data_IF_152667016890
#
_entry.id   IF_152667016890
#
_cell.length_a   1.000
_cell.length_b   1.000
_cell.length_c   1.000
_cell.angle_alpha   90.00
_cell.angle_beta   90.00
_cell.angle_gamma   90.00
#
_symmetry.space_group_name_H-M   'P 1'
#
loop_
_entity.id
_entity.type
_entity.pdbx_description
1 polymer ?
#
# COMPACT_ATOMS: atom_id res chain seq x y z
N UNK A 1 -78.08 -65.23 135.48
CA UNK A 1 -76.81 -65.96 135.18
C UNK A 1 -76.33 -64.80 134.49
N UNK A 2 -75.02 -64.86 135.00
CA UNK A 2 -73.42 -64.72 135.09
C UNK A 2 -73.29 -63.62 133.80
N UNK A 3 -72.38 -62.34 133.87
CA UNK A 3 -71.26 -62.08 133.77
C UNK A 3 -70.97 -60.74 133.97
N UNK A 4 -70.48 -60.57 135.68
CA UNK A 4 -70.27 -59.24 135.77
C UNK A 4 -68.83 -59.02 136.45
N UNK A 5 -67.53 -59.49 134.86
CA UNK A 5 -66.17 -59.63 134.58
C UNK A 5 -65.91 -58.57 134.03
N UNK A 6 -66.45 -57.67 133.40
CA UNK A 6 -66.42 -56.38 132.63
C UNK A 6 -66.44 -55.01 133.16
N UNK A 7 -67.76 -55.06 133.95
CA UNK A 7 -67.47 -53.75 134.57
C UNK A 7 -66.43 -53.37 136.00
N UNK A 8 -65.71 -54.43 136.25
CA UNK A 8 -64.52 -54.47 137.46
C UNK A 8 -63.34 -53.48 137.05
N UNK A 9 -63.34 -53.73 135.52
CA UNK A 9 -61.77 -53.28 135.03
C UNK A 9 -61.59 -52.22 134.26
N UNK A 10 -63.20 -51.45 134.18
CA UNK A 10 -63.59 -50.02 134.47
C UNK A 10 -63.17 -49.19 135.82
N UNK A 11 -63.74 -49.49 136.81
CA UNK A 11 -63.58 -49.47 137.76
C UNK A 11 -61.92 -48.87 138.61
N UNK A 12 -61.48 -49.96 138.12
CA UNK A 12 -60.06 -49.97 137.99
C UNK A 12 -58.81 -48.58 137.50
N UNK A 13 -59.35 -48.78 136.22
CA UNK A 13 -58.80 -47.66 135.29
C UNK A 13 -59.12 -46.29 135.39
N UNK A 14 -60.41 -45.79 136.08
CA UNK A 14 -61.15 -44.83 136.51
C UNK A 14 -60.38 -44.35 138.19
N UNK A 15 -59.80 -45.29 139.02
CA UNK A 15 -59.22 -45.04 140.31
C UNK A 15 -57.94 -44.92 140.03
N UNK A 16 -57.15 -45.49 139.16
CA UNK A 16 -55.88 -44.98 138.78
C UNK A 16 -55.58 -43.78 138.03
N UNK A 17 -56.48 -43.23 136.96
CA UNK A 17 -56.72 -42.41 136.45
C UNK A 17 -56.28 -41.09 137.70
N UNK A 18 -57.65 -40.93 138.38
CA UNK A 18 -58.03 -40.24 139.42
C UNK A 18 -56.94 -40.41 140.38
N UNK A 19 -55.73 -40.97 140.96
CA UNK A 19 -54.90 -41.65 142.16
C UNK A 19 -53.52 -41.06 140.97
N UNK A 20 -53.90 -41.06 139.77
CA UNK A 20 -52.40 -40.43 139.35
C UNK A 20 -52.24 -38.89 139.28
N UNK A 21 -53.43 -38.57 138.99
CA UNK A 21 -53.64 -36.77 138.50
C UNK A 21 -53.82 -36.27 140.44
N UNK A 22 -54.18 -36.85 141.26
CA UNK A 22 -53.66 -36.77 142.76
C UNK A 22 -51.85 -36.56 143.21
N UNK A 23 -51.33 -37.44 142.40
CA UNK A 23 -50.16 -37.71 143.03
C UNK A 23 -49.29 -36.49 142.14
N UNK A 24 -49.41 -35.97 141.28
CA UNK A 24 -48.87 -35.25 140.48
C UNK A 24 -49.36 -34.00 140.40
N UNK A 25 -50.35 -33.24 141.16
CA UNK A 25 -50.45 -32.06 142.05
C UNK A 25 -50.39 -31.94 143.02
N UNK A 26 -49.33 -32.63 143.73
CA UNK A 26 -48.59 -32.41 145.36
C UNK A 26 -47.46 -31.84 145.44
N UNK A 27 -46.76 -31.38 143.99
CA UNK A 27 -45.34 -30.56 143.79
C UNK A 27 -45.76 -28.84 143.67
N UNK A 28 -45.15 -28.11 144.95
CA UNK A 28 -44.96 -26.55 144.34
C UNK A 28 -44.02 -26.35 144.09
N UNK A 29 -44.01 -25.47 142.86
CA UNK A 29 -42.87 -25.10 142.30
C UNK A 29 -42.22 -24.19 142.83
N UNK A 30 -41.11 -24.21 142.49
CA UNK A 30 -39.79 -23.30 142.83
C UNK A 30 -38.54 -23.18 142.47
N UNK A 31 -37.72 -22.47 141.46
CA UNK A 31 -36.58 -22.27 141.57
C UNK A 31 -35.58 -22.84 140.83
N UNK A 32 -34.76 -22.13 140.26
CA UNK A 32 -33.21 -22.14 139.64
C UNK A 32 -32.08 -23.16 140.27
N UNK A 33 -32.34 -24.00 139.87
CA UNK A 33 -30.49 -25.00 140.14
C UNK A 33 -30.37 -24.88 138.61
N UNK A 34 -29.32 -23.93 138.51
CA UNK A 34 -28.14 -24.59 138.01
C UNK A 34 -28.16 -25.75 137.48
N UNK A 35 -27.87 -26.82 135.99
CA UNK A 35 -27.92 -28.21 136.43
C UNK A 35 -26.90 -28.32 137.16
N UNK A 36 -26.74 -29.88 137.74
CA UNK A 36 -25.61 -30.59 137.70
C UNK A 36 -24.81 -30.51 136.50
N UNK A 37 -22.86 -30.39 136.94
CA UNK A 37 -22.22 -31.00 135.73
C UNK A 37 -22.02 -31.85 135.24
N UNK A 38 -23.10 -32.78 135.46
CA UNK A 38 -23.02 -34.14 134.34
C UNK A 38 -24.04 -33.64 133.54
N UNK A 39 -25.40 -32.54 134.04
CA UNK A 39 -26.34 -32.26 132.98
C UNK A 39 -25.74 -31.24 131.71
N UNK A 40 -24.92 -30.28 132.64
CA UNK A 40 -24.47 -29.14 131.73
C UNK A 40 -23.53 -30.46 131.00
N UNK A 41 -22.67 -30.65 131.21
CA UNK A 41 -21.59 -31.84 130.55
C UNK A 41 -22.25 -32.41 129.14
N UNK A 42 -24.06 -32.92 129.77
CA UNK A 42 -25.17 -33.51 128.26
C UNK A 42 -25.39 -32.33 127.66
N UNK A 43 -25.93 -31.51 128.14
CA UNK A 43 -26.40 -30.48 127.09
C UNK A 43 -24.99 -29.71 126.68
N UNK A 44 -24.00 -29.40 126.66
CA UNK A 44 -22.39 -28.78 126.27
C UNK A 44 -22.50 -30.04 125.05
N UNK A 45 -22.46 -30.91 125.50
CA UNK A 45 -22.58 -32.18 124.37
C UNK A 45 -23.38 -31.97 123.60
N UNK A 46 -24.47 -32.05 123.85
CA UNK A 46 -25.66 -32.01 123.07
C UNK A 46 -25.49 -30.57 121.90
N UNK A 47 -25.35 -29.35 123.05
CA UNK A 47 -25.33 -28.70 121.55
C UNK A 47 -23.76 -28.32 120.82
N UNK A 48 -23.09 -28.98 121.29
CA UNK A 48 -21.88 -28.86 120.68
C UNK A 48 -22.00 -30.08 119.53
N UNK A 49 -23.11 -31.68 119.31
CA UNK A 49 -22.95 -32.12 118.36
C UNK A 49 -24.30 -31.30 117.78
N UNK A 50 -25.66 -30.40 117.67
CA UNK A 50 -26.40 -29.69 117.20
C UNK A 50 -24.88 -28.73 115.91
N UNK A 51 -23.93 -28.23 117.02
CA UNK A 51 -23.50 -26.74 115.95
C UNK A 51 -22.25 -27.47 115.41
N UNK A 52 -21.81 -29.00 115.42
CA UNK A 52 -21.28 -29.65 114.82
C UNK A 52 -22.07 -30.38 113.89
N UNK A 53 -23.03 -30.45 113.56
CA UNK A 53 -24.30 -31.01 112.71
C UNK A 53 -24.31 -29.46 111.47
N UNK A 54 -25.07 -28.74 112.66
CA UNK A 54 -25.00 -27.25 111.43
C UNK A 54 -23.51 -27.00 110.24
N UNK A 55 -22.27 -26.76 111.13
CA UNK A 55 -21.37 -26.66 111.12
C UNK A 55 -20.50 -27.51 109.25
N UNK A 56 -21.23 -28.61 109.28
CA UNK A 56 -21.38 -29.88 109.00
C UNK A 56 -22.20 -29.87 107.46
N UNK A 57 -23.58 -28.69 107.94
CA UNK A 57 -24.58 -29.00 107.08
C UNK A 57 -24.13 -27.71 105.98
N UNK A 58 -23.65 -26.25 107.11
CA UNK A 58 -22.95 -25.21 105.89
C UNK A 58 -21.77 -25.55 105.51
N UNK A 59 -20.76 -26.61 105.67
CA UNK A 59 -19.80 -26.77 104.93
C UNK A 59 -20.76 -28.06 103.69
N UNK A 60 -21.20 -28.74 103.72
CA UNK A 60 -21.82 -29.57 102.39
C UNK A 60 -22.57 -28.04 101.77
N UNK A 61 -23.31 -27.07 102.51
CA UNK A 61 -24.08 -26.27 101.64
C UNK A 61 -23.00 -25.72 101.00
N UNK A 62 -21.90 -25.01 101.28
CA UNK A 62 -20.54 -24.36 100.78
C UNK A 62 -20.13 -25.41 99.70
N UNK A 63 -20.07 -26.95 100.07
CA UNK A 63 -19.59 -27.65 98.93
C UNK A 63 -20.44 -27.75 97.60
N UNK A 64 -21.68 -27.47 97.91
CA UNK A 64 -22.28 -27.80 96.85
C UNK A 64 -22.62 -26.86 95.78
N UNK A 65 -22.38 -25.50 96.54
CA UNK A 65 -22.66 -24.24 95.53
C UNK A 65 -21.20 -23.41 95.40
N UNK A 66 -19.94 -24.56 95.64
CA UNK A 66 -18.89 -24.47 94.80
C UNK A 66 -18.71 -25.41 93.54
N UNK A 67 -19.26 -26.54 93.66
CA UNK A 67 -19.25 -27.54 92.87
C UNK A 67 -20.60 -26.89 92.03
N UNK A 68 -21.54 -26.25 91.78
CA UNK A 68 -22.70 -25.35 91.30
C UNK A 68 -22.08 -24.46 90.45
N UNK A 69 -21.42 -23.64 90.81
CA UNK A 69 -20.08 -22.26 90.18
C UNK A 69 -19.35 -22.74 89.84
N UNK A 70 -18.07 -24.13 89.97
CA UNK A 70 -17.47 -24.54 88.72
C UNK A 70 -18.02 -24.92 87.79
N UNK A 71 -19.03 -25.83 87.61
CA UNK A 71 -20.22 -26.67 86.69
C UNK A 71 -20.63 -25.11 85.79
N UNK A 72 -20.78 -23.96 86.93
CA UNK A 72 -21.03 -23.15 85.83
C UNK A 72 -20.33 -22.46 85.61
N UNK A 73 -19.10 -22.32 85.42
CA UNK A 73 -17.47 -21.88 84.98
C UNK A 73 -17.52 -22.61 83.78
N UNK A 74 -17.65 -24.41 84.13
CA UNK A 74 -17.13 -25.32 82.72
C UNK A 74 -18.19 -25.39 81.83
N UNK A 75 -19.43 -24.96 81.81
CA UNK A 75 -20.03 -24.45 80.92
C UNK A 75 -19.88 -23.47 80.30
N UNK A 76 -19.60 -21.90 81.12
CA UNK A 76 -19.02 -21.07 80.09
C UNK A 76 -18.21 -21.31 79.47
N UNK A 77 -17.08 -21.70 79.74
CA UNK A 77 -15.73 -22.25 79.23
C UNK A 77 -15.80 -23.37 77.79
N UNK A 78 -17.06 -23.81 78.06
CA UNK A 78 -17.78 -24.93 77.16
C UNK A 78 -17.99 -24.03 76.09
N UNK A 79 -19.24 -23.22 76.22
CA UNK A 79 -19.51 -22.13 75.10
C UNK A 79 -18.75 -21.05 74.36
N UNK A 80 -17.85 -20.70 75.31
CA UNK A 80 -16.62 -20.05 74.93
C UNK A 80 -16.02 -20.53 74.11
N UNK A 81 -15.26 -21.93 74.01
CA UNK A 81 -14.80 -22.79 72.99
C UNK A 81 -15.53 -22.89 71.58
N UNK A 82 -16.98 -22.89 72.11
CA UNK A 82 -17.77 -23.51 71.32
C UNK A 82 -17.86 -22.18 70.03
N UNK A 83 -18.23 -20.60 70.90
CA UNK A 83 -18.45 -19.41 70.32
C UNK A 83 -17.14 -19.74 69.17
N UNK A 84 -15.67 -19.48 69.87
CA UNK A 84 -14.58 -19.62 69.22
C UNK A 84 -14.55 -20.38 67.76
N UNK A 85 -15.40 -21.82 68.02
CA UNK A 85 -15.10 -22.42 67.18
C UNK A 85 -16.42 -22.38 65.98
N UNK A 86 -17.15 -21.82 66.44
CA UNK A 86 -18.09 -21.09 65.44
C UNK A 86 -17.73 -19.84 64.61
N UNK A 87 -17.29 -19.59 64.90
CA UNK A 87 -16.56 -17.92 64.58
C UNK A 87 -15.59 -18.08 64.09
N UNK A 88 -14.14 -18.72 63.95
CA UNK A 88 -13.72 -19.81 63.07
C UNK A 88 -14.16 -20.37 61.91
N UNK A 89 -15.33 -21.30 61.82
CA UNK A 89 -16.11 -21.56 60.78
C UNK A 89 -16.71 -20.72 59.97
N UNK A 90 -16.92 -19.69 60.94
CA UNK A 90 -17.98 -18.78 60.12
C UNK A 90 -17.17 -17.83 59.43
N UNK A 91 -15.95 -17.24 59.46
CA UNK A 91 -14.70 -16.57 59.08
C UNK A 91 -14.42 -17.40 57.98
N UNK A 92 -13.79 -18.76 58.34
CA UNK A 92 -13.76 -19.78 56.86
C UNK A 92 -15.03 -19.83 55.80
N UNK A 93 -16.12 -19.70 56.18
CA UNK A 93 -17.15 -19.84 55.53
C UNK A 93 -17.41 -18.46 54.50
N UNK A 94 -17.09 -17.42 54.98
CA UNK A 94 -16.92 -15.94 54.10
C UNK A 94 -15.71 -15.93 53.13
N UNK A 95 -14.51 -16.27 53.96
CA UNK A 95 -13.17 -16.70 52.94
C UNK A 95 -13.56 -17.23 51.79
N UNK A 96 -14.15 -18.55 51.82
CA UNK A 96 -14.35 -19.51 50.62
C UNK A 96 -16.01 -18.88 49.91
N UNK A 97 -16.80 -17.84 50.72
CA UNK A 97 -17.68 -17.74 49.76
C UNK A 97 -17.04 -16.17 49.07
N UNK A 98 -16.03 -15.22 49.97
CA UNK A 98 -15.86 -14.19 48.58
C UNK A 98 -14.96 -15.00 47.39
N UNK A 99 -14.12 -16.23 48.25
CA UNK A 99 -13.02 -16.38 46.88
C UNK A 99 -13.79 -17.31 45.77
N UNK A 100 -15.11 -17.89 45.98
CA UNK A 100 -16.22 -18.11 44.69
C UNK A 100 -16.57 -16.86 44.18
N UNK A 101 -17.28 -16.30 44.74
CA UNK A 101 -17.39 -14.66 44.04
C UNK A 101 -16.57 -14.24 43.29
N UNK A 102 -15.03 -13.82 43.63
CA UNK A 102 -14.09 -13.58 42.73
C UNK A 102 -13.81 -14.34 41.72
N UNK A 103 -13.88 -15.64 41.62
CA UNK A 103 -13.86 -16.79 40.67
C UNK A 103 -14.90 -16.25 39.69
N UNK A 104 -16.11 -16.56 40.27
CA UNK A 104 -17.24 -16.39 39.23
C UNK A 104 -17.02 -14.91 38.69
N UNK A 105 -16.66 -13.92 39.17
CA UNK A 105 -16.78 -12.57 38.89
C UNK A 105 -15.16 -12.44 37.69
N UNK A 106 -14.24 -13.13 37.76
CA UNK A 106 -13.57 -13.37 37.02
C UNK A 106 -13.48 -13.81 35.97
N UNK A 107 -13.90 -15.46 35.76
CA UNK A 107 -14.67 -15.39 34.74
C UNK A 107 -15.53 -14.90 33.56
N UNK A 108 -16.65 -14.52 34.66
CA UNK A 108 -17.35 -13.85 33.53
C UNK A 108 -16.69 -12.73 32.82
N UNK A 109 -16.11 -11.83 33.61
CA UNK A 109 -15.32 -10.81 32.69
C UNK A 109 -14.37 -11.34 31.73
N UNK A 110 -13.71 -12.59 31.77
CA UNK A 110 -13.01 -12.86 30.98
C UNK A 110 -13.95 -13.37 29.51
N UNK A 111 -14.96 -14.15 29.88
CA UNK A 111 -15.99 -14.41 28.92
C UNK A 111 -16.40 -13.39 28.21
N UNK A 112 -17.00 -12.23 28.97
CA UNK A 112 -17.49 -11.27 27.88
C UNK A 112 -16.10 -10.20 27.37
N UNK A 113 -14.93 -9.97 27.58
CA UNK A 113 -14.24 -9.86 26.51
C UNK A 113 -13.54 -10.61 25.50
N UNK A 114 -13.54 -11.87 25.53
CA UNK A 114 -13.46 -12.94 24.93
C UNK A 114 -14.57 -12.54 23.65
N UNK A 115 -16.09 -12.82 24.26
CA UNK A 115 -17.25 -12.46 23.43
C UNK A 115 -17.03 -10.84 22.51
N UNK A 116 -16.59 -9.85 23.45
CA UNK A 116 -16.31 -8.72 22.57
C UNK A 116 -15.17 -8.90 21.04
N UNK A 117 -14.22 -9.77 21.81
CA UNK A 117 -13.06 -9.81 20.71
C UNK A 117 -13.81 -10.39 19.35
N UNK A 118 -14.28 -11.98 19.80
CA UNK A 118 -14.79 -12.65 18.87
C UNK A 118 -16.03 -11.41 18.01
N UNK A 119 -16.92 -10.94 18.36
CA UNK A 119 -18.00 -9.83 17.96
C UNK A 119 -16.89 -8.71 16.93
N UNK A 120 -15.85 -8.42 17.37
CA UNK A 120 -14.64 -7.80 16.44
C UNK A 120 -14.46 -8.36 15.21
N UNK A 121 -13.84 -9.23 15.54
CA UNK A 121 -12.96 -10.25 14.72
C UNK A 121 -14.26 -10.93 13.93
N UNK A 122 -15.72 -11.36 14.08
CA UNK A 122 -16.34 -11.45 13.22
C UNK A 122 -17.00 -10.41 12.40
N UNK A 123 -17.66 -9.26 13.06
CA UNK A 123 -17.37 -8.10 12.31
C UNK A 123 -16.36 -7.52 11.22
N UNK A 124 -15.37 -7.49 10.87
CA UNK A 124 -14.11 -7.68 10.11
C UNK A 124 -14.21 -8.60 9.12
N UNK A 125 -14.52 -9.99 9.65
CA UNK A 125 -14.62 -11.18 8.25
C UNK A 125 -15.64 -11.21 7.53
N UNK A 126 -16.92 -10.71 7.84
CA UNK A 126 -18.40 -9.96 7.57
C UNK A 126 -17.83 -8.92 6.76
N UNK A 127 -16.86 -8.17 6.57
CA UNK A 127 -16.65 -6.94 6.12
C UNK A 127 -15.78 -7.37 4.39
N UNK A 128 -14.95 -8.26 4.85
CA UNK A 128 -13.87 -9.07 3.84
C UNK A 128 -14.68 -9.77 2.70
N UNK A 129 -15.69 -10.99 3.57
CA UNK A 129 -16.40 -11.14 2.56
C UNK A 129 -17.30 -10.67 1.56
N UNK A 130 -17.72 -9.48 2.41
CA UNK A 130 -18.59 -8.64 1.25
C UNK A 130 -17.58 -8.22 0.45
N UNK A 131 -16.16 -7.64 0.60
CA UNK A 131 -15.44 -7.21 -0.34
C UNK A 131 -15.17 -8.44 -1.61
N UNK A 132 -14.90 -9.50 -0.89
CA UNK A 132 -14.25 -10.51 -1.61
C UNK A 132 -15.72 -10.87 -2.66
N UNK A 133 -16.36 -10.96 -2.03
CA UNK A 133 -18.05 -11.54 -3.24
C UNK A 133 -18.14 -10.33 -4.29
N UNK A 134 -17.69 -9.26 -3.96
CA UNK A 134 -18.06 -8.02 -4.70
C UNK A 134 -16.85 -7.97 -5.77
N UNK A 135 -15.33 -8.46 -5.54
CA UNK A 135 -14.60 -8.73 -6.63
C UNK A 135 -14.90 -10.05 -7.36
N UNK A 136 -15.26 -11.34 -6.79
CA UNK A 136 -15.68 -12.59 -7.21
C UNK A 136 -16.99 -12.00 -8.46
N UNK A 137 -17.92 -11.03 -7.92
CA UNK A 137 -19.14 -10.50 -8.77
C UNK A 137 -18.23 -10.05 -10.11
N UNK A 138 -17.74 -9.12 -9.83
CA UNK A 138 -17.39 -8.39 -10.61
C UNK A 138 -16.41 -8.96 -11.85
N UNK A 139 -15.36 -9.72 -11.40
CA UNK A 139 -14.54 -10.82 -12.27
C UNK A 139 -15.31 -11.80 -12.70
N UNK A 140 -16.45 -12.57 -12.17
CA UNK A 140 -17.87 -13.33 -12.95
C UNK A 140 -18.13 -12.36 -13.99
N UNK A 141 -18.99 -11.61 -13.95
CA UNK A 141 -19.13 -10.76 -15.07
C UNK A 141 -18.26 -10.09 -15.92
N UNK A 142 -17.14 -9.76 -15.80
CA UNK A 142 -15.95 -9.70 -16.96
C UNK A 142 -15.73 -10.99 -17.79
N UNK A 143 -15.62 -12.52 -17.04
CA UNK A 143 -15.50 -13.54 -17.66
C UNK A 143 -16.14 -13.71 -18.79
N UNK A 144 -17.67 -13.56 -18.26
CA UNK A 144 -19.48 -13.87 -19.03
C UNK A 144 -19.27 -12.72 -20.14
N UNK A 145 -18.79 -11.42 -20.35
CA UNK A 145 -18.57 -10.86 -21.66
C UNK A 145 -17.40 -11.40 -22.24
N UNK A 146 -16.21 -11.54 -21.83
CA UNK A 146 -15.41 -11.72 -23.04
C UNK A 146 -15.39 -13.60 -23.36
N UNK A 147 -16.30 -14.74 -22.48
CA UNK A 147 -17.03 -15.84 -23.62
C UNK A 147 -17.03 -15.55 -24.81
N UNK A 148 -17.73 -14.41 -25.39
CA UNK A 148 -18.20 -14.57 -26.17
C UNK A 148 -16.62 -14.56 -27.40
N UNK A 149 -15.52 -14.01 -26.85
CA UNK A 149 -14.12 -14.10 -28.14
C UNK A 149 -13.48 -15.46 -27.81
N UNK A 150 -13.51 -16.11 -26.39
CA UNK A 150 -13.12 -16.85 -26.39
C UNK A 150 -13.64 -18.17 -26.97
N UNK A 151 -14.98 -18.41 -26.99
CA UNK A 151 -15.77 -19.14 -28.11
C UNK A 151 -15.66 -18.87 -29.34
N UNK A 152 -15.29 -17.44 -29.54
CA UNK A 152 -15.07 -16.98 -30.91
C UNK A 152 -13.18 -17.53 -31.26
N UNK A 153 -12.42 -17.49 -30.76
CA UNK A 153 -11.03 -18.13 -30.84
C UNK A 153 -10.81 -19.50 -30.70
N UNK A 154 -11.85 -20.32 -29.59
CA UNK A 154 -11.87 -21.95 -29.90
C UNK A 154 -12.63 -22.26 -31.15
N UNK A 155 -13.21 -21.59 -31.68
CA UNK A 155 -13.66 -21.64 -33.08
C UNK A 155 -12.67 -21.51 -34.15
N UNK A 156 -12.29 -20.46 -34.05
CA UNK A 156 -10.49 -20.16 -34.96
C UNK A 156 -9.41 -21.19 -34.66
N UNK A 157 -9.18 -21.91 -33.64
CA UNK A 157 -8.69 -23.08 -33.35
C UNK A 157 -8.86 -24.00 -34.12
N UNK A 158 -10.41 -24.50 -34.24
CA UNK A 158 -10.72 -25.60 -34.92
C UNK A 158 -11.17 -25.62 -36.35
N UNK A 159 -10.61 -24.51 -36.79
CA UNK A 159 -11.07 -24.15 -37.96
C UNK A 159 -9.28 -23.94 -38.79
N UNK A 160 -8.80 -24.15 -37.84
CA UNK A 160 -6.55 -23.51 -38.14
C UNK A 160 -5.90 -24.92 -37.94
N UNK A 161 -4.68 -24.46 -38.11
CA UNK A 161 -3.72 -25.44 -38.07
C UNK A 161 -3.04 -25.45 -36.65
N UNK A 162 -3.59 -24.54 -35.72
CA UNK A 162 -3.15 -24.13 -34.26
C UNK A 162 -3.77 -25.50 -33.84
N UNK A 163 -3.24 -25.63 -32.08
CA UNK A 163 -3.94 -26.24 -31.54
C UNK A 163 -4.67 -25.71 -30.40
N UNK A 164 -4.05 -24.59 -30.01
CA UNK A 164 -4.10 -23.76 -29.40
C UNK A 164 -4.43 -22.18 -29.26
N UNK A 165 -5.18 -21.54 -28.35
CA UNK A 165 -6.01 -20.15 -28.52
C UNK A 165 -4.41 -18.85 -28.48
N UNK A 166 -3.64 -19.57 -27.78
CA UNK A 166 -2.49 -18.65 -27.25
C UNK A 166 -1.56 -18.88 -28.86
N UNK A 167 -1.02 -20.14 -29.36
CA UNK A 167 -0.75 -19.92 -30.50
C UNK A 167 -1.05 -18.72 -32.11
N UNK A 168 -2.37 -19.04 -32.42
CA UNK A 168 -3.04 -17.99 -32.80
C UNK A 168 -3.04 -16.85 -32.61
N UNK A 169 -2.93 -16.26 -31.31
CA UNK A 169 -2.37 -15.01 -30.82
C UNK A 169 -1.43 -14.58 -30.90
N UNK A 170 -0.52 -15.17 -30.87
CA UNK A 170 0.79 -15.13 -31.22
C UNK A 170 1.56 -15.26 -32.42
N UNK A 171 0.94 -16.18 -33.53
CA UNK A 171 0.87 -15.25 -34.72
C UNK A 171 0.33 -14.27 -35.54
N UNK A 172 -0.34 -14.15 -34.91
CA UNK A 172 -2.02 -12.31 -34.68
C UNK A 172 -0.50 -11.30 -34.61
N UNK A 173 -0.18 -12.06 -33.06
CA UNK A 173 0.95 -10.77 -32.60
C UNK A 173 2.10 -10.32 -34.40
N UNK A 174 2.96 -11.75 -34.15
CA UNK A 174 3.84 -11.57 -34.77
C UNK A 174 3.61 -10.88 -36.33
N UNK A 175 2.40 -11.10 -36.85
CA UNK A 175 1.89 -10.64 -38.46
C UNK A 175 1.77 -9.28 -38.23
N UNK A 176 0.97 -8.57 -37.38
CA UNK A 176 0.54 -7.12 -37.15
C UNK A 176 2.03 -6.36 -36.88
N UNK A 177 2.96 -7.17 -36.26
CA UNK A 177 4.70 -6.59 -36.03
C UNK A 177 4.96 -6.61 -37.57
N UNK A 178 5.15 -6.94 -38.03
CA UNK A 178 5.49 -7.46 -39.47
C UNK A 178 4.86 -6.79 -40.67
N UNK A 179 3.43 -6.40 -40.11
CA UNK A 179 2.86 -5.68 -41.14
C UNK A 179 3.13 -4.18 -40.86
N UNK A 180 3.40 -3.79 -39.62
CA UNK A 180 3.82 -2.39 -39.12
C UNK A 180 5.07 -2.29 -39.69
N UNK A 181 6.42 -3.19 -39.39
CA UNK A 181 7.34 -2.77 -40.11
C UNK A 181 7.30 -2.78 -41.41
N UNK A 182 6.46 -3.72 -42.20
CA UNK A 182 6.69 -3.03 -43.82
C UNK A 182 6.24 -2.15 -44.07
N UNK A 183 4.57 -1.69 -43.49
CA UNK A 183 4.25 -0.37 -43.58
C UNK A 183 5.24 0.86 -43.41
N UNK A 184 6.08 1.11 -42.56
CA UNK A 184 7.32 1.69 -41.98
C UNK A 184 8.24 1.77 -43.20
N UNK A 185 9.04 0.42 -43.61
CA UNK A 185 9.43 0.26 -44.73
C UNK A 185 8.96 0.98 -45.95
N UNK A 186 7.75 1.02 -46.27
CA UNK A 186 7.18 1.33 -47.33
C UNK A 186 6.86 2.55 -47.23
N UNK A 187 6.94 3.43 -46.34
CA UNK A 187 6.39 4.99 -46.12
C UNK A 187 8.10 5.55 -46.70
N UNK A 188 9.39 5.07 -45.76
CA UNK A 188 10.50 5.33 -45.88
C UNK A 188 11.11 5.48 -47.31
N UNK A 189 10.70 3.98 -48.14
CA UNK A 189 11.17 4.04 -49.48
C UNK A 189 10.51 5.32 -50.42
N UNK A 190 9.35 5.23 -50.15
CA UNK A 190 8.58 6.88 -51.10
C UNK A 190 8.82 7.76 -50.43
N UNK A 191 8.98 8.55 -49.37
CA UNK A 191 10.13 9.46 -48.97
C UNK A 191 11.81 9.61 -49.78
N UNK A 192 12.02 8.38 -49.41
CA UNK A 192 13.74 8.46 -50.46
C UNK A 192 13.49 8.61 -51.90
N UNK A 193 12.40 8.05 -52.52
CA UNK A 193 12.11 8.73 -54.00
C UNK A 193 11.49 10.38 -54.05
N UNK A 194 10.65 10.03 -53.58
CA UNK A 194 10.20 11.82 -53.41
C UNK A 194 11.70 13.17 -52.83
N UNK A 195 12.43 12.35 -52.49
CA UNK A 195 13.77 13.28 -51.95
C UNK A 195 14.42 12.83 -53.80
N UNK A 196 14.82 11.87 -54.40
CA UNK A 196 15.24 11.87 -55.53
C UNK A 196 14.89 12.57 -56.48
N UNK A 197 13.43 12.81 -56.54
CA UNK A 197 12.65 13.06 -57.16
C UNK A 197 13.12 15.04 -57.33
N UNK A 198 13.00 15.49 -56.22
CA UNK A 198 13.42 16.80 -55.89
C UNK A 198 14.90 17.11 -56.18
N UNK A 199 16.01 16.15 -55.62
CA UNK A 199 16.95 16.87 -56.40
C UNK A 199 17.21 16.21 -57.68
N UNK A 200 16.83 15.51 -58.20
CA UNK A 200 16.82 14.92 -59.74
C UNK A 200 16.34 16.96 -60.78
N UNK A 201 14.79 17.14 -60.15
CA UNK A 201 14.40 18.34 -60.66
C UNK A 201 15.49 19.40 -60.53
N UNK A 202 16.13 19.87 -59.21
CA UNK A 202 17.09 21.05 -59.35
C UNK A 202 18.54 20.84 -59.90
N UNK A 203 18.46 19.31 -60.21
CA UNK A 203 19.58 19.42 -61.05
C UNK A 203 19.38 19.66 -62.40
N UNK A 204 18.35 19.08 -62.92
CA UNK A 204 17.98 19.90 -64.21
C UNK A 204 17.44 20.78 -64.71
N UNK A 205 17.04 21.88 -63.34
CA UNK A 205 17.09 22.85 -63.79
C UNK A 205 18.86 23.76 -63.49
N UNK A 206 19.11 23.05 -62.57
CA UNK A 206 20.78 23.71 -63.15
C UNK A 206 21.00 23.73 -64.33
N UNK A 207 21.47 22.18 -64.68
CA UNK A 207 21.77 22.11 -65.96
C UNK A 207 20.57 22.65 -67.14
N UNK A 208 19.77 23.37 -67.11
CA UNK A 208 19.17 23.76 -68.19
C UNK A 208 19.23 25.42 -68.29
N UNK A 209 19.53 25.99 -66.78
CA UNK A 209 20.30 27.38 -66.33
C UNK A 209 21.83 27.21 -67.10
N UNK A 210 22.54 26.04 -66.85
CA UNK A 210 23.98 26.43 -67.36
C UNK A 210 23.93 26.21 -69.18
N UNK A 211 23.22 25.70 -69.83
CA UNK A 211 22.91 25.27 -71.22
C UNK A 211 22.43 26.93 -72.00
N UNK A 212 21.40 27.81 -71.02
CA UNK A 212 21.31 28.97 -71.66
C UNK A 212 22.41 29.33 -71.21
N UNK A 213 22.68 29.61 -70.76
CA UNK A 213 24.43 30.25 -70.30
C UNK A 213 25.17 30.25 -71.57
N UNK A 214 25.35 29.04 -71.78
CA UNK A 214 26.16 28.32 -72.86
C UNK A 214 25.58 29.07 -74.14
N UNK A 215 24.46 28.82 -74.49
CA UNK A 215 23.78 29.07 -75.47
C UNK A 215 24.24 30.88 -75.96
N UNK A 216 23.70 31.84 -75.06
CA UNK A 216 24.13 33.05 -74.98
C UNK A 216 25.45 33.33 -75.46
N UNK A 217 26.61 32.68 -74.62
CA UNK A 217 27.48 33.13 -74.88
C UNK A 217 28.29 32.63 -76.63
N UNK A 218 27.55 31.32 -76.88
CA UNK A 218 28.02 30.98 -78.05
C UNK A 218 27.13 31.99 -79.06
N UNK A 219 26.08 32.64 -78.91
CA UNK A 219 25.55 33.17 -79.92
C UNK A 219 26.10 34.83 -79.63
N UNK A 220 26.77 35.22 -78.55
CA UNK A 220 27.61 36.60 -78.47
C UNK A 220 28.50 35.86 -79.63
N UNK A 221 29.29 35.31 -79.28
CA UNK A 221 30.80 34.97 -79.84
C UNK A 221 30.53 34.77 -81.64
N UNK A 222 29.23 33.99 -82.37
CA UNK A 222 28.90 34.23 -83.36
C UNK A 222 28.36 35.79 -83.76
N UNK A 223 27.86 36.34 -83.30
CA UNK A 223 27.57 37.72 -83.71
C UNK A 223 29.08 38.44 -84.18
N UNK A 224 30.49 38.61 -82.84
CA UNK A 224 31.29 39.01 -82.71
C UNK A 224 31.99 38.10 -84.24
N UNK A 225 31.69 37.39 -84.66
CA UNK A 225 32.41 36.66 -86.04
C UNK A 225 31.96 37.00 -87.08
N UNK A 226 30.58 37.18 -87.10
CA UNK A 226 29.71 37.45 -88.28
C UNK A 226 30.25 38.75 -88.52
N UNK A 227 30.60 39.93 -87.70
CA UNK A 227 31.10 41.39 -87.09
C UNK A 227 32.39 41.21 -88.06
N UNK A 228 33.10 40.90 -87.38
CA UNK A 228 34.39 40.40 -88.19
C UNK A 228 34.42 40.05 -89.77
N UNK A 229 33.61 39.26 -90.17
CA UNK A 229 33.42 38.32 -91.51
C UNK A 229 33.28 39.47 -92.12
N UNK A 230 32.35 40.54 -92.31
CA UNK A 230 31.81 41.18 -92.54
C UNK A 230 32.72 42.57 -92.84
N UNK A 231 33.97 43.13 -91.60
CA UNK A 231 34.81 43.78 -92.07
C UNK A 231 35.73 43.02 -93.01
N UNK A 232 36.11 41.58 -92.73
CA UNK A 232 36.90 41.44 -93.81
C UNK A 232 36.38 41.25 -95.30
N UNK A 233 35.15 41.26 -95.81
CA UNK A 233 35.13 41.53 -96.67
C UNK A 233 34.99 42.92 -97.44
N UNK A 234 34.33 43.71 -96.80
CA UNK A 234 34.56 45.25 -97.18
C UNK A 234 36.27 45.63 -97.54
N UNK A 235 36.65 45.04 -96.10
CA UNK A 235 38.32 45.78 -96.70
C UNK A 235 39.25 44.85 -98.07
N UNK A 236 38.88 43.57 -98.26
CA UNK A 236 39.04 43.02 -99.58
C UNK A 236 38.25 43.16 -100.66
N UNK A 237 37.01 44.02 -100.47
CA UNK A 237 36.25 44.87 -101.68
C UNK A 237 37.62 46.23 -101.59
N UNK A 238 37.79 46.84 -100.79
CA UNK A 238 38.70 47.95 -101.02
C UNK A 238 39.84 47.63 -101.31
N UNK A 239 40.68 46.31 -101.29
CA UNK A 239 42.08 46.08 -101.52
C UNK A 239 41.67 45.80 -103.02
N UNK A 240 40.77 45.03 -103.76
CA UNK A 240 40.88 44.35 -105.07
C UNK A 240 40.23 45.95 -105.64
N UNK A 241 39.59 47.04 -104.91
CA UNK A 241 39.60 48.35 -106.46
C UNK A 241 40.71 49.24 -105.94
N UNK A 242 42.05 49.19 -105.02
CA UNK A 242 43.03 49.67 -105.00
C UNK A 242 44.00 49.13 -105.81
N UNK A 243 43.82 47.57 -105.64
CA UNK A 243 44.62 46.79 -107.22
C UNK A 243 44.46 46.59 -108.71
N UNK A 244 43.11 46.95 -108.72
CA UNK A 244 42.53 46.62 -109.93
C UNK A 244 42.66 48.68 -110.04
N UNK A 245 42.42 49.61 -109.54
CA UNK A 245 42.97 50.99 -110.08
C UNK A 245 44.89 51.11 -110.33
N UNK A 246 45.44 50.42 -109.37
CA UNK A 246 47.02 50.20 -109.43
C UNK A 246 47.13 49.12 -110.59
N UNK A 247 46.70 48.29 -110.92
CA UNK A 247 47.02 47.73 -112.11
C UNK A 247 46.36 48.75 -113.78
N UNK A 248 45.31 49.41 -113.70
CA UNK A 248 44.95 50.45 -114.67
C UNK A 248 46.14 51.35 -115.05
N UNK A 249 46.20 51.75 -113.74
CA UNK A 249 47.47 53.21 -113.74
C UNK A 249 48.63 52.73 -114.31
N UNK A 250 49.26 51.34 -113.76
CA UNK A 250 50.66 50.61 -114.06
C UNK A 250 50.19 50.50 -115.87
N UNK A 251 49.51 49.96 -116.50
CA UNK A 251 49.17 49.43 -117.65
C UNK A 251 48.86 50.97 -118.51
N UNK A 252 48.82 51.79 -118.18
CA UNK A 252 48.36 53.30 -118.97
C UNK A 252 49.97 53.91 -118.76
N UNK A 253 50.64 53.50 -117.96
CA UNK A 253 51.87 54.73 -117.66
C UNK A 253 52.79 53.22 -118.85
N UNK A 254 52.42 51.85 -118.75
CA UNK A 254 53.05 51.36 -119.96
C UNK A 254 52.86 51.78 -120.87
N UNK A 255 51.77 51.73 -121.36
CA UNK A 255 51.07 52.43 -123.03
C UNK A 255 51.19 53.78 -123.33
N UNK A 256 51.55 54.81 -122.43
CA UNK A 256 52.09 55.98 -122.52
C UNK A 256 54.28 55.78 -123.11
N UNK A 257 54.68 55.22 -122.01
CA UNK A 257 55.74 54.29 -121.89
C UNK A 257 56.31 53.71 -123.36
N UNK A 258 55.03 52.88 -124.05
CA UNK A 258 55.38 52.46 -125.11
C UNK A 258 54.89 53.72 -126.46
N UNK A 259 54.01 54.40 -126.87
CA UNK A 259 53.59 55.13 -127.15
C UNK A 259 54.98 55.67 -127.58
N UNK A 260 54.85 56.89 -126.40
CA UNK A 260 56.47 57.66 -126.54
C UNK A 260 57.50 57.06 -127.22
N UNK A 261 58.09 55.84 -126.70
CA UNK A 261 58.90 54.91 -127.66
C UNK A 261 58.99 55.34 -128.89
N UNK A 262 57.22 54.88 -129.46
CA UNK A 262 57.50 54.75 -130.69
C UNK A 262 57.17 55.57 -131.67
N UNK A 263 57.30 56.69 -131.15
CA UNK A 263 57.13 58.32 -131.67
C UNK A 263 58.74 58.78 -131.74
N UNK A 264 59.13 58.88 -130.56
CA UNK A 264 60.80 58.53 -130.34
C UNK A 264 61.34 58.10 -131.74
N UNK A 265 61.10 56.93 -131.78
CA UNK A 265 61.55 55.84 -132.96
C UNK A 265 61.61 56.22 -134.32
N UNK A 266 60.23 56.53 -134.36
CA UNK A 266 59.72 57.06 -135.96
C UNK A 266 60.06 58.60 -136.18
N UNK A 267 60.56 59.71 -135.04
CA UNK A 267 61.20 60.66 -134.94
C UNK A 267 62.58 60.60 -135.63
N UNK A 268 63.57 59.75 -134.69
CA UNK A 268 64.75 59.38 -135.20
C UNK A 268 65.07 58.82 -136.10
N UNK A 269 63.95 57.62 -137.02
CA UNK A 269 64.27 57.29 -138.30
C UNK A 269 63.97 58.00 -139.27
N UNK A 270 63.33 59.36 -139.20
CA UNK A 270 62.94 60.50 -140.35
C UNK A 270 64.45 61.63 -139.88
N UNK A 271 64.83 61.20 -138.94
CA UNK A 271 66.09 62.43 -138.81
C UNK A 271 67.15 61.67 -139.57
N UNK A 272 67.18 60.79 -139.72
CA UNK A 272 68.17 59.43 -140.01
C UNK A 272 69.60 60.02 -138.56
N UNK A 273 68.86 60.23 -137.63
CA UNK A 273 69.98 60.03 -136.50
C UNK A 273 69.72 58.67 -135.83
N UNK A 274 70.85 57.99 -135.27
CA UNK A 274 70.66 56.95 -134.23
C UNK A 274 70.90 57.90 -133.10
N UNK A 275 69.59 58.15 -132.38
CA UNK A 275 70.21 58.68 -130.88
C UNK A 275 70.26 57.37 -130.17
N UNK A 276 71.28 56.87 -129.30
CA UNK A 276 71.07 55.75 -128.32
C UNK A 276 70.04 55.73 -126.79
N UNK A 277 68.79 56.29 -127.02
CA UNK A 277 68.37 56.79 -125.53
C UNK A 277 68.03 55.39 -124.95
N UNK A 278 67.87 54.76 -123.63
CA UNK A 278 67.95 53.84 -123.44
C UNK A 278 65.83 53.64 -123.32
N UNK A 279 65.54 52.45 -123.74
CA UNK A 279 64.27 51.49 -123.89
C UNK A 279 63.45 51.98 -122.90
N UNK A 280 63.86 51.84 -121.45
CA UNK A 280 63.21 52.86 -120.41
C UNK A 280 63.41 53.92 -119.55
N UNK A 281 64.07 54.42 -120.17
CA UNK A 281 64.42 56.32 -120.11
C UNK A 281 62.69 56.87 -120.83
N UNK A 282 61.99 57.27 -120.15
CA UNK A 282 60.60 57.75 -121.12
C UNK A 282 61.37 59.21 -121.25
N UNK A 283 61.78 59.76 -119.72
CA UNK A 283 61.97 61.35 -119.94
C UNK A 283 62.78 61.74 -121.12
N UNK A 284 63.66 61.09 -121.06
CA UNK A 284 64.67 61.16 -122.23
C UNK A 284 64.42 61.40 -123.41
N UNK A 285 63.06 60.42 -123.58
CA UNK A 285 62.60 60.00 -125.21
C UNK A 285 61.81 60.98 -125.01
N UNK A 286 61.09 61.89 -124.22
CA UNK A 286 59.89 63.09 -124.49
C UNK A 286 61.17 64.59 -124.40
N UNK A 287 62.18 64.36 -123.96
CA UNK A 287 63.03 65.87 -124.02
C UNK A 287 63.80 66.00 -125.18
N UNK A 288 63.56 65.66 -125.84
CA UNK A 288 64.27 65.27 -127.63
C UNK A 288 63.10 65.59 -128.61
#
# INVERSE_FOLDING_TARGET
ANMEEEDLSEYFRMQYGQKLLKLLMKFPATEEQSPSPSIRLLEKKKEATLVHRAMEAQKEAFRTRMEALNNRWEELRAKEIQLKAYIKKFEQFIQENDQKRIRALKKANREKELKKQRVKELAKAKLDMAVLKQEHQRLSNKLQQYSIFNKYLEKVVKVSEFEEIREVIGRYKTLVGMHQDLMQSAQEGLEMIEQAKVRLSHYTEEKDDEILQHNNELARLQMRFDHARSDVIVWESRWAHIQNTAAKKTLMLGTIKMATLNLFQSVSKQLKETLSVPVEDTHKQLDM
#
